data_IF_740754636976
#
_entry.id   IF_740754636976
#
_cell.length_a   1.000
_cell.length_b   1.000
_cell.length_c   1.000
_cell.angle_alpha   90.00
_cell.angle_beta   90.00
_cell.angle_gamma   90.00
#
_symmetry.space_group_name_H-M   'P 1'
#
loop_
_entity.id
_entity.type
_entity.pdbx_description
1 polymer ?
#
# COMPACT_ATOMS: atom_id res chain seq x y z
N UNK A 1 13.31 68.66 77.29
CA UNK A 1 12.91 68.67 76.34
C UNK A 1 13.95 68.84 75.45
N UNK A 2 13.46 68.34 73.72
CA UNK A 2 14.29 68.16 72.29
C UNK A 2 15.03 67.07 72.49
N UNK A 3 14.63 65.94 71.40
CA UNK A 3 15.00 65.49 70.41
C UNK A 3 16.48 64.39 70.52
N UNK A 4 16.56 63.65 69.83
CA UNK A 4 15.35 63.15 68.17
C UNK A 4 16.15 61.83 67.93
N UNK A 5 15.62 61.01 67.02
CA UNK A 5 15.40 60.01 66.37
C UNK A 5 16.92 58.98 66.05
N UNK A 6 17.50 58.20 66.66
CA UNK A 6 18.05 57.10 65.28
C UNK A 6 17.50 55.65 65.80
N UNK A 7 18.00 55.74 64.27
CA UNK A 7 17.28 53.56 63.65
C UNK A 7 18.06 52.75 64.11
N UNK A 8 17.58 51.75 64.36
CA UNK A 8 18.35 50.48 63.63
C UNK A 8 17.39 48.97 63.61
N UNK A 9 17.54 48.18 62.70
CA UNK A 9 16.97 47.16 62.64
C UNK A 9 16.21 45.92 63.83
N UNK A 10 15.32 45.26 63.18
CA UNK A 10 15.34 43.87 64.01
C UNK A 10 13.81 43.18 63.31
N UNK A 11 14.62 42.15 62.19
CA UNK A 11 13.99 41.32 61.53
C UNK A 11 12.65 40.36 62.33
N UNK A 12 11.58 40.33 62.24
CA UNK A 12 10.86 39.43 62.86
C UNK A 12 9.83 38.30 61.70
N UNK A 13 9.97 37.48 60.75
CA UNK A 13 9.51 36.70 59.95
C UNK A 13 8.16 36.36 60.30
N UNK A 14 7.13 36.62 60.45
CA UNK A 14 6.15 35.80 60.35
C UNK A 14 5.71 34.95 58.75
N UNK A 15 5.98 34.22 58.51
CA UNK A 15 5.21 33.35 57.06
C UNK A 15 3.99 32.64 57.24
N UNK A 16 2.93 32.90 57.13
CA UNK A 16 1.50 32.76 57.16
C UNK A 16 1.39 31.54 55.95
N UNK A 17 1.65 30.58 56.28
CA UNK A 17 1.44 28.95 55.75
C UNK A 17 0.07 29.55 54.47
N UNK A 18 -0.20 30.11 53.55
CA UNK A 18 -0.87 29.81 52.84
C UNK A 18 -1.19 28.27 51.87
N UNK A 19 -2.15 27.76 52.12
CA UNK A 19 -1.65 25.90 51.95
C UNK A 19 -2.03 25.88 50.22
N UNK A 20 -1.13 25.19 50.14
CA UNK A 20 -0.95 24.82 48.42
C UNK A 20 -2.01 23.40 48.71
N UNK A 21 -2.73 23.93 47.79
CA UNK A 21 -3.78 22.94 47.14
C UNK A 21 -2.56 22.16 46.73
N UNK A 22 -2.47 20.79 46.56
CA UNK A 22 -1.98 20.00 45.44
C UNK A 22 -3.14 19.70 44.35
N UNK A 23 -2.56 20.26 43.17
CA UNK A 23 -3.17 20.55 41.89
C UNK A 23 -3.37 18.56 41.35
N UNK A 24 -4.35 17.97 41.42
CA UNK A 24 -4.74 16.85 41.16
C UNK A 24 -4.26 17.15 39.53
N UNK A 25 -2.90 16.34 39.28
CA UNK A 25 -2.85 16.19 37.79
C UNK A 25 -3.73 15.33 37.36
N UNK A 26 -4.18 15.76 36.21
CA UNK A 26 -5.36 15.25 35.59
C UNK A 26 -5.00 14.27 35.17
N UNK A 27 -4.85 12.65 35.30
CA UNK A 27 -4.49 11.28 34.57
C UNK A 27 -5.64 11.32 33.52
N UNK A 28 -4.43 11.30 32.87
CA UNK A 28 -4.79 11.47 30.92
C UNK A 28 -5.48 9.79 30.94
N UNK A 29 -6.73 10.12 30.28
CA UNK A 29 -7.45 8.47 30.66
C UNK A 29 -6.24 7.41 30.03
N UNK A 30 -6.39 6.43 30.51
CA UNK A 30 -5.16 5.46 29.45
C UNK A 30 -6.04 5.52 28.24
N UNK A 31 -5.31 5.11 27.07
CA UNK A 31 -5.27 5.11 25.67
C UNK A 31 -5.52 4.39 25.42
N UNK A 32 -6.97 3.94 24.67
CA UNK A 32 -7.27 2.79 24.27
C UNK A 32 -6.18 2.05 23.22
N UNK A 33 -5.36 0.73 23.65
CA UNK A 33 -4.47 0.46 22.89
C UNK A 33 -5.23 -0.25 21.59
N UNK A 34 -4.86 0.36 20.54
CA UNK A 34 -5.41 0.08 19.50
C UNK A 34 -4.25 0.33 18.27
N UNK A 35 -4.10 -0.82 17.03
CA UNK A 35 -3.49 -1.14 16.03
C UNK A 35 -4.12 -0.27 14.85
N UNK A 36 -3.20 0.56 13.64
CA UNK A 36 -3.89 1.08 12.87
C UNK A 36 -3.28 0.17 11.83
N UNK A 37 -4.00 -0.14 10.56
CA UNK A 37 -3.79 -0.98 9.02
C UNK A 37 -4.42 0.26 7.84
N UNK A 38 -3.94 0.14 7.16
CA UNK A 38 -4.69 1.27 5.75
C UNK A 38 -3.80 0.82 4.29
N UNK A 39 -4.85 0.82 3.78
CA UNK A 39 -4.44 1.16 2.18
C UNK A 39 -5.06 2.01 1.13
N UNK A 40 -4.69 2.81 0.75
CA UNK A 40 -5.06 3.43 -0.35
C UNK A 40 -4.22 3.40 -1.93
N UNK A 41 -5.36 3.37 -3.01
CA UNK A 41 -4.72 3.34 -4.35
C UNK A 41 -5.43 3.94 -5.96
N UNK A 42 -5.32 4.29 -6.40
CA UNK A 42 -5.35 4.84 -7.80
C UNK A 42 -6.56 4.33 -8.50
N UNK A 43 -5.96 3.22 -9.23
CA UNK A 43 -6.71 1.88 -9.95
C UNK A 43 -6.10 0.65 -9.62
N UNK A 44 -7.04 -0.48 -9.84
CA UNK A 44 -6.53 -2.21 -9.80
C UNK A 44 -7.43 -2.34 -10.88
N UNK A 45 -7.04 -3.24 -11.78
CA UNK A 45 -7.58 -3.94 -12.92
C UNK A 45 -7.22 -5.65 -13.17
N UNK A 46 -8.02 -6.13 -12.96
CA UNK A 46 -7.76 -7.43 -13.67
C UNK A 46 -9.29 -8.44 -14.03
N UNK A 47 -8.80 -9.43 -14.46
CA UNK A 47 -9.84 -10.04 -15.05
C UNK A 47 -9.61 -11.14 -14.18
N UNK A 48 -11.05 -12.52 -14.36
CA UNK A 48 -10.94 -13.99 -13.59
C UNK A 48 -10.31 -14.71 -13.65
N UNK A 49 -9.40 -14.87 -14.75
CA UNK A 49 -8.31 -15.79 -15.03
C UNK A 49 -7.26 -15.32 -14.75
N UNK A 50 -7.16 -13.92 -14.68
CA UNK A 50 -5.40 -13.18 -14.15
C UNK A 50 -4.49 -13.36 -15.51
N UNK A 51 -4.85 -13.25 -16.55
CA UNK A 51 -4.27 -13.35 -17.65
C UNK A 51 -4.02 -11.49 -17.54
N UNK A 52 -5.33 -10.48 -17.73
CA UNK A 52 -4.79 -9.23 -17.22
C UNK A 52 -5.41 -8.98 -16.08
N UNK A 53 -3.88 -8.22 -15.00
CA UNK A 53 -3.62 -7.82 -14.08
C UNK A 53 -2.93 -6.68 -13.80
N UNK A 54 -3.13 -5.68 -13.29
CA UNK A 54 -2.46 -4.34 -13.18
C UNK A 54 -2.31 -4.33 -12.02
N UNK A 55 -1.20 -3.94 -11.61
CA UNK A 55 -0.14 -3.48 -10.31
C UNK A 55 -1.34 -2.39 -9.53
N UNK A 56 -1.59 -2.53 -8.27
CA UNK A 56 -2.56 -1.56 -7.80
C UNK A 56 -1.89 -0.24 -8.26
N UNK A 57 -2.37 1.14 -9.14
CA UNK A 57 -1.48 2.66 -9.31
C UNK A 57 -1.47 3.52 -8.04
N UNK A 58 -0.48 3.88 -8.13
CA UNK A 58 -0.12 4.75 -7.05
C UNK A 58 -0.69 4.09 -5.48
N UNK A 59 -0.26 3.25 -5.30
CA UNK A 59 -0.52 2.29 -4.01
C UNK A 59 0.63 2.63 -2.79
N UNK A 60 -0.30 3.22 -2.04
CA UNK A 60 0.25 3.76 -0.31
C UNK A 60 -0.50 2.56 0.83
N UNK A 61 0.36 2.66 1.49
CA UNK A 61 -0.29 1.96 2.68
C UNK A 61 0.77 2.28 4.28
N UNK A 62 0.04 1.76 5.51
CA UNK A 62 0.55 1.40 6.28
C UNK A 62 0.40 0.24 7.10
N UNK A 63 1.42 -0.38 7.01
CA UNK A 63 1.44 -1.83 8.36
C UNK A 63 0.46 -1.93 9.33
N UNK A 64 0.67 -2.88 9.56
CA UNK A 64 -0.04 -3.11 10.85
C UNK A 64 0.90 -2.11 12.46
N UNK A 65 0.47 -1.15 12.94
CA UNK A 65 1.33 -0.69 14.22
C UNK A 65 0.44 0.63 14.84
N UNK A 66 0.81 0.06 16.29
CA UNK A 66 0.56 0.83 17.46
C UNK A 66 0.51 2.61 17.40
N UNK A 67 1.44 2.76 16.34
CA UNK A 67 2.52 3.79 16.71
C UNK A 67 1.30 5.03 15.82
N UNK A 68 0.81 6.59 15.90
CA UNK A 68 0.55 7.47 15.78
C UNK A 68 1.09 8.44 14.57
N UNK A 69 1.33 9.17 13.83
CA UNK A 69 1.73 10.47 13.19
C UNK A 69 2.65 9.86 12.18
N UNK A 70 2.20 8.61 12.12
CA UNK A 70 2.65 7.91 10.62
C UNK A 70 2.02 8.23 9.29
N UNK A 71 2.77 8.92 8.01
CA UNK A 71 2.15 8.88 6.88
C UNK A 71 2.62 7.95 5.96
N UNK A 72 1.95 7.51 5.23
CA UNK A 72 2.62 6.92 3.88
C UNK A 72 1.72 7.75 2.20
N UNK A 73 2.37 8.04 1.54
CA UNK A 73 2.14 8.63 0.30
C UNK A 73 2.88 8.25 -0.63
N UNK A 74 1.83 7.95 -1.93
CA UNK A 74 2.37 7.58 -3.37
C UNK A 74 1.78 8.90 -4.47
N UNK A 75 2.27 8.53 -5.82
CA UNK A 75 1.59 8.88 -7.05
C UNK A 75 2.45 8.43 -8.09
N UNK A 76 1.47 8.44 -8.93
CA UNK A 76 1.88 7.64 -10.17
C UNK A 76 1.05 8.63 -11.53
N UNK A 77 1.54 8.66 -12.51
CA UNK A 77 1.49 9.36 -13.23
C UNK A 77 0.15 8.54 -14.27
N UNK A 78 -0.23 9.29 -15.42
CA UNK A 78 -1.64 8.60 -16.58
C UNK A 78 -0.65 7.19 -16.93
N UNK A 79 -1.49 6.12 -16.79
CA UNK A 79 -1.42 4.89 -16.94
C UNK A 79 -2.41 4.64 -18.51
N UNK A 80 -2.24 4.65 -19.35
CA UNK A 80 -2.43 3.58 -20.70
C UNK A 80 -2.79 2.27 -20.33
N UNK A 81 -4.17 1.81 -20.21
CA UNK A 81 -4.23 -0.15 -20.24
C UNK A 81 -5.00 -0.57 -21.23
N UNK A 82 -4.14 -1.28 -22.10
CA UNK A 82 -4.90 -1.46 -23.22
C UNK A 82 -6.12 -2.03 -23.17
N UNK A 83 -6.88 -2.08 -24.13
CA UNK A 83 -8.24 -2.62 -24.10
C UNK A 83 -8.93 -1.62 -23.37
N UNK A 84 -8.76 -1.08 -21.75
CA UNK A 84 -9.20 -0.67 -20.93
C UNK A 84 -9.46 0.85 -21.19
N UNK A 85 -8.68 1.12 -21.30
CA UNK A 85 -8.51 2.90 -22.06
C UNK A 85 -7.63 3.58 -21.09
N UNK A 86 -7.46 4.50 -20.28
CA UNK A 86 -6.96 5.59 -19.75
C UNK A 86 -6.99 6.00 -18.12
N UNK A 87 -6.81 5.96 -17.38
CA UNK A 87 -6.59 5.98 -16.08
C UNK A 87 -5.60 7.80 -15.60
N UNK A 88 -6.24 8.42 -15.11
CA UNK A 88 -5.42 9.72 -14.91
C UNK A 88 -4.20 9.54 -14.29
N UNK A 89 -3.98 10.61 -13.53
CA UNK A 89 -2.24 10.57 -12.77
C UNK A 89 -3.57 10.22 -11.49
N UNK A 90 -2.66 9.12 -10.52
CA UNK A 90 -2.99 9.35 -9.31
C UNK A 90 -2.04 9.57 -7.96
N UNK A 91 -2.41 10.54 -7.03
CA UNK A 91 -2.19 10.24 -5.54
C UNK A 91 -3.03 9.73 -4.58
N UNK A 92 -2.22 9.10 -3.63
CA UNK A 92 -2.67 8.40 -2.55
C UNK A 92 -2.43 8.82 -1.23
N UNK A 93 -2.78 8.50 -0.15
CA UNK A 93 -1.98 8.98 1.31
C UNK A 93 -2.69 7.92 1.98
N UNK A 94 -2.07 7.45 3.12
CA UNK A 94 -2.44 6.93 4.15
C UNK A 94 -1.99 7.36 5.56
N UNK A 95 -2.84 7.89 6.84
CA UNK A 95 -2.21 8.46 7.86
C UNK A 95 -2.62 7.93 9.30
N UNK A 96 -2.14 8.06 10.49
CA UNK A 96 -2.37 7.16 11.58
C UNK A 96 -2.17 8.80 12.70
N UNK A 97 -3.54 8.99 13.38
CA UNK A 97 -3.48 10.40 13.84
C UNK A 97 -3.88 9.95 15.42
N UNK A 98 -3.40 10.57 16.17
CA UNK A 98 -3.70 10.51 17.73
C UNK A 98 -4.61 12.05 17.63
N UNK A 99 -5.95 11.74 17.97
CA UNK A 99 -6.89 13.03 18.48
C UNK A 99 -7.23 13.79 19.49
N UNK A 100 -7.50 14.67 20.18
CA UNK A 100 -7.94 15.15 21.01
C UNK A 100 -8.75 13.87 22.13
N UNK A 101 -9.99 13.52 20.92
CA UNK A 101 -11.08 12.59 21.14
C UNK A 101 -10.59 10.90 20.77
N UNK A 102 -9.56 10.39 21.05
CA UNK A 102 -8.83 9.06 20.85
C UNK A 102 -7.60 8.89 19.56
N UNK A 103 -8.13 8.12 18.73
CA UNK A 103 -7.53 7.29 17.78
C UNK A 103 -8.16 6.96 16.20
N UNK A 104 -7.30 7.79 15.22
CA UNK A 104 -7.87 8.10 13.61
C UNK A 104 -6.91 7.51 13.22
N UNK A 105 -7.21 6.62 11.66
CA UNK A 105 -6.67 6.69 10.59
C UNK A 105 -7.75 6.92 9.29
N UNK A 106 -6.79 7.71 8.98
CA UNK A 106 -7.65 8.25 7.33
C UNK A 106 -6.32 7.78 6.44
N UNK A 107 -7.21 7.32 4.79
CA UNK A 107 -6.70 6.67 3.85
C UNK A 107 -7.71 7.61 2.48
N UNK A 108 -7.16 8.20 1.58
CA UNK A 108 -7.61 8.98 0.63
C UNK A 108 -6.74 8.46 -0.57
N UNK A 109 -7.41 8.45 -1.82
CA UNK A 109 -7.02 8.37 -3.13
C UNK A 109 -7.79 9.37 -4.14
N UNK A 110 -7.01 10.30 -4.78
CA UNK A 110 -7.41 11.29 -5.69
C UNK A 110 -6.85 10.06 -7.62
N UNK A 111 -7.55 10.78 -8.52
CA UNK A 111 -7.46 10.56 -9.70
C UNK A 111 -8.12 11.84 -10.24
N UNK A 112 -6.99 12.11 -11.05
CA UNK A 112 -7.11 13.46 -12.23
C UNK A 112 -8.19 13.39 -12.90
N UNK A 113 -8.38 12.28 -13.93
CA UNK A 113 -9.95 11.75 -14.82
C UNK A 113 -9.82 10.46 -14.86
N UNK A 114 -10.39 9.80 -16.07
CA UNK A 114 -10.47 8.49 -16.57
C UNK A 114 -11.58 8.41 -17.86
N UNK A 115 -11.37 7.62 -18.72
CA UNK A 115 -11.66 7.29 -19.48
C UNK A 115 -11.64 6.25 -19.52
N UNK A 116 -12.84 4.92 -19.89
CA UNK A 116 -12.88 3.81 -19.86
C UNK A 116 -13.57 3.12 -21.09
N UNK A 117 -13.39 1.77 -21.59
CA UNK A 117 -14.22 1.05 -22.39
C UNK A 117 -14.45 2.08 -23.47
N UNK A 118 -13.62 2.65 -24.17
CA UNK A 118 -13.69 3.45 -25.82
C UNK A 118 -14.71 4.48 -25.27
N UNK A 119 -15.00 5.25 -24.01
CA UNK A 119 -15.32 6.59 -23.57
C UNK A 119 -17.13 6.32 -22.93
N UNK A 120 -17.37 4.75 -22.73
CA UNK A 120 -18.73 4.27 -22.39
C UNK A 120 -18.80 4.98 -20.82
N UNK A 121 -17.53 5.03 -20.06
CA UNK A 121 -17.64 5.77 -19.14
C UNK A 121 -16.08 6.81 -19.05
N UNK A 122 -16.45 8.34 -18.82
CA UNK A 122 -15.19 9.03 -18.51
C UNK A 122 -15.63 9.90 -17.27
N UNK A 123 -14.67 9.90 -16.62
CA UNK A 123 -14.50 11.08 -15.42
C UNK A 123 -13.94 12.00 -15.37
N UNK A 124 -13.94 13.34 -14.69
CA UNK A 124 -13.20 14.04 -14.33
C UNK A 124 -12.19 13.67 -12.74
N UNK A 125 -12.11 14.44 -12.06
CA UNK A 125 -11.25 14.13 -11.03
C UNK A 125 -12.59 13.09 -9.73
N UNK A 126 -11.34 12.31 -9.06
CA UNK A 126 -12.24 10.79 -8.51
C UNK A 126 -11.49 10.99 -7.31
N UNK A 127 -12.24 11.07 -6.60
CA UNK A 127 -11.85 11.14 -4.74
C UNK A 127 -12.53 10.34 -4.26
N UNK A 128 -11.69 9.73 -3.33
CA UNK A 128 -12.29 8.55 -2.43
C UNK A 128 -11.56 9.12 -1.01
N UNK A 129 -12.16 9.14 0.43
CA UNK A 129 -11.82 9.04 2.05
C UNK A 129 -12.36 8.13 2.21
N UNK A 130 -11.79 7.38 2.96
CA UNK A 130 -12.17 6.39 4.54
C UNK A 130 -11.22 6.73 5.47
N UNK A 131 -12.07 6.84 6.68
CA UNK A 131 -11.98 7.57 8.20
C UNK A 131 -12.31 6.12 8.85
N UNK A 132 -11.40 5.76 10.01
CA UNK A 132 -11.58 4.90 11.19
C UNK A 132 -11.42 5.64 12.53
N UNK A 133 -12.04 5.98 13.09
CA UNK A 133 -11.61 6.64 14.53
C UNK A 133 -11.93 5.82 15.60
N UNK A 134 -11.46 5.44 17.04
CA UNK A 134 -11.86 5.04 18.29
C UNK A 134 -11.75 6.08 19.46
N UNK A 135 -12.63 5.84 19.96
CA UNK A 135 -12.92 7.73 21.16
C UNK A 135 -11.70 6.92 22.36
N UNK A 136 -11.77 7.78 23.24
CA UNK A 136 -10.95 7.36 24.38
C UNK A 136 -11.76 6.34 25.37
N UNK A 137 -13.22 6.44 25.10
CA UNK A 137 -14.73 5.21 25.30
C UNK A 137 -14.65 4.22 25.03
N UNK A 138 -13.33 3.71 23.66
CA UNK A 138 -13.48 2.75 23.11
C UNK A 138 -14.54 2.61 21.83
N UNK A 139 -15.31 3.83 21.82
CA UNK A 139 -16.33 3.21 20.68
C UNK A 139 -15.47 3.79 19.04
N UNK A 140 -16.10 2.80 17.99
CA UNK A 140 -16.26 2.96 17.21
C UNK A 140 -16.86 4.07 16.30
N UNK A 141 -15.98 4.62 15.33
CA UNK A 141 -16.83 5.68 14.38
C UNK A 141 -16.19 5.77 12.92
N UNK A 142 -17.09 6.00 12.14
CA UNK A 142 -16.03 6.25 10.72
C UNK A 142 -16.58 6.83 9.57
N UNK A 143 -15.63 7.30 9.06
CA UNK A 143 -15.97 8.15 7.32
C UNK A 143 -16.31 7.40 6.54
N UNK A 144 -17.28 7.90 5.00
CA UNK A 144 -16.32 7.41 3.48
C UNK A 144 -17.02 8.54 3.27
N UNK A 145 -16.39 9.03 2.15
CA UNK A 145 -16.83 10.12 1.42
C UNK A 145 -15.98 10.10 -0.60
N UNK A 146 -16.98 10.06 -1.44
CA UNK A 146 -16.65 10.14 -2.66
C UNK A 146 -17.03 11.53 -3.15
N UNK A 147 -16.18 11.68 -4.77
CA UNK A 147 -16.57 12.68 -5.36
C UNK A 147 -16.40 12.19 -6.74
N UNK A 148 -16.96 12.70 -7.72
CA UNK A 148 -16.58 12.00 -9.04
C UNK A 148 -17.09 12.94 -10.47
N UNK A 149 -16.14 14.19 -10.33
CA UNK A 149 -16.52 15.30 -11.27
C UNK A 149 -16.39 14.67 -12.69
N UNK A 150 -17.30 15.15 -13.28
CA UNK A 150 -17.84 15.31 -14.33
C UNK A 150 -18.16 13.61 -15.44
N UNK A 151 -18.68 13.09 -14.47
CA UNK A 151 -19.07 11.35 -14.52
C UNK A 151 -20.00 11.88 -15.73
N UNK A 152 -19.42 10.86 -16.69
CA UNK A 152 -20.58 10.14 -17.27
C UNK A 152 -20.49 8.87 -18.11
N UNK A 153 -21.61 8.27 -18.33
CA UNK A 153 -21.76 7.08 -17.90
C UNK A 153 -23.05 6.58 -19.52
N UNK A 154 -22.24 5.69 -20.29
CA UNK A 154 -22.88 6.20 -21.92
C UNK A 154 -23.42 7.57 -21.99
N UNK A 155 -22.33 8.49 -21.93
CA UNK A 155 -22.75 9.60 -22.45
C UNK A 155 -23.76 10.69 -21.57
N UNK A 156 -24.56 9.82 -20.41
CA UNK A 156 -25.48 10.63 -19.70
C UNK A 156 -24.72 11.24 -18.53
N UNK A 157 -24.98 11.98 -18.29
CA UNK A 157 -24.44 13.09 -16.55
C UNK A 157 -24.82 12.10 -15.70
N UNK A 158 -24.00 11.90 -14.86
CA UNK A 158 -24.65 11.59 -13.16
C UNK A 158 -23.67 12.30 -12.60
N UNK A 159 -24.75 12.78 -11.43
CA UNK A 159 -24.33 13.84 -9.90
C UNK A 159 -23.47 13.37 -9.42
N UNK A 160 -22.36 14.00 -9.44
CA UNK A 160 -20.97 13.99 -8.79
C UNK A 160 -20.52 13.49 -7.08
N UNK A 161 -21.70 13.53 -6.56
CA UNK A 161 -21.41 12.47 -5.11
C UNK A 161 -22.77 11.59 -5.60
N UNK A 162 -22.55 10.90 -5.86
CA UNK A 162 -23.33 9.69 -6.36
C UNK A 162 -23.59 8.92 -4.40
N UNK A 163 -24.76 8.65 -4.41
CA UNK A 163 -25.18 7.94 -3.19
C UNK A 163 -24.34 6.38 -2.18
N UNK A 164 -24.53 6.23 -1.34
CA UNK A 164 -23.85 5.01 -1.14
C UNK A 164 -24.16 3.86 -1.67
N UNK A 165 -23.46 3.10 -2.44
CA UNK A 165 -23.38 1.52 -3.18
C UNK A 165 -24.28 1.90 -4.22
N UNK A 166 -24.71 2.96 -5.02
CA UNK A 166 -25.29 3.51 -6.24
C UNK A 166 -25.02 2.58 -6.97
N UNK A 167 -25.74 1.78 -8.16
CA UNK A 167 -25.33 0.82 -9.22
C UNK A 167 -25.92 0.93 -10.48
N UNK A 168 -25.59 1.16 -11.34
CA UNK A 168 -25.57 1.34 -12.66
C UNK A 168 -25.85 0.32 -13.68
N UNK A 169 -26.80 0.08 -14.69
CA UNK A 169 -26.41 -0.77 -15.04
C UNK A 169 -25.34 -0.50 -16.47
N UNK A 170 -24.20 -1.39 -16.57
CA UNK A 170 -23.49 -0.78 -18.24
C UNK A 170 -24.12 -1.47 -19.61
N UNK A 171 -24.36 -0.70 -19.71
CA UNK A 171 -24.99 -1.07 -21.50
C UNK A 171 -24.42 -0.86 -22.77
N UNK A 172 -23.68 -1.72 -23.61
CA UNK A 172 -23.13 -1.07 -24.69
C UNK A 172 -24.32 -0.69 -25.69
N UNK A 173 -24.22 -0.09 -26.77
CA UNK A 173 -24.83 0.35 -28.02
C UNK A 173 -25.07 -0.99 -28.69
N UNK A 174 -25.76 -1.63 -28.99
CA UNK A 174 -26.36 -3.04 -30.02
C UNK A 174 -26.31 -3.89 -29.06
N UNK A 175 -25.77 -4.09 -27.79
CA UNK A 175 -25.08 -4.94 -27.06
C UNK A 175 -25.76 -5.31 -25.95
N UNK A 176 -26.54 -4.47 -25.68
CA UNK A 176 -27.53 -4.61 -24.09
C UNK A 176 -26.63 -4.09 -22.91
N UNK A 177 -27.43 -4.44 -21.86
CA UNK A 177 -26.40 -5.03 -20.25
C UNK A 177 -25.21 -5.66 -20.56
N UNK A 178 -24.14 -5.66 -20.60
CA UNK A 178 -23.04 -5.90 -20.56
C UNK A 178 -21.99 -6.53 -19.05
N UNK A 179 -22.72 -5.93 -17.93
CA UNK A 179 -22.19 -5.36 -16.68
C UNK A 179 -22.80 -4.66 -15.91
N UNK A 180 -22.18 -4.43 -14.67
CA UNK A 180 -22.39 -2.84 -14.57
C UNK A 180 -21.53 -1.99 -13.32
N UNK A 181 -21.51 -0.47 -13.38
CA UNK A 181 -20.89 0.16 -12.11
C UNK A 181 -21.55 0.51 -11.24
N UNK A 182 -20.79 0.01 -9.66
CA UNK A 182 -21.01 0.34 -8.75
C UNK A 182 -20.21 2.06 -8.49
N UNK A 183 -20.98 2.89 -7.90
CA UNK A 183 -20.32 4.16 -7.59
C UNK A 183 -20.60 4.49 -6.18
N UNK A 184 -19.57 4.89 -5.80
CA UNK A 184 -19.45 5.14 -3.73
C UNK A 184 -19.53 3.82 -3.57
N UNK A 185 -19.18 2.82 -3.76
CA UNK A 185 -19.25 1.69 -2.99
C UNK A 185 -18.49 1.77 -1.72
N UNK A 186 -19.29 1.43 -0.26
CA UNK A 186 -19.17 1.95 0.95
C UNK A 186 -19.68 0.42 1.47
N UNK A 187 -18.17 0.45 2.73
CA UNK A 187 -18.49 -0.87 3.40
C UNK A 187 -17.77 -0.48 4.88
N UNK A 188 -18.72 -0.56 6.03
CA UNK A 188 -18.13 -0.16 7.30
C UNK A 188 -18.85 -1.56 8.43
N UNK A 189 -17.60 -2.10 8.66
CA UNK A 189 -17.92 -3.35 9.46
C UNK A 189 -16.78 -3.41 10.60
N UNK A 190 -17.54 -4.36 11.98
CA UNK A 190 -17.12 -4.51 12.92
C UNK A 190 -16.58 -5.75 13.29
N UNK A 191 -15.75 -7.07 12.97
CA UNK A 191 -15.38 -8.24 13.16
C UNK A 191 -14.32 -8.41 14.18
N UNK A 192 -14.76 -9.41 15.06
CA UNK A 192 -13.77 -9.63 16.21
C UNK A 192 -12.71 -8.72 16.76
N UNK A 193 -13.17 -7.31 16.65
CA UNK A 193 -12.68 -6.19 16.82
C UNK A 193 -11.95 -5.50 16.13
N UNK A 194 -11.84 -5.90 14.97
CA UNK A 194 -11.24 -5.58 13.81
C UNK A 194 -12.70 -4.43 13.22
N UNK A 195 -12.26 -3.01 13.29
CA UNK A 195 -13.04 -1.93 12.41
C UNK A 195 -12.60 -1.65 11.00
N UNK A 196 -13.60 -2.14 10.39
CA UNK A 196 -12.97 -1.31 8.81
C UNK A 196 -14.02 -0.63 8.30
N UNK A 197 -13.43 0.55 7.44
CA UNK A 197 -14.14 1.70 7.06
C UNK A 197 -13.48 1.50 5.11
N UNK A 198 -13.96 1.04 4.09
CA UNK A 198 -13.73 1.34 3.13
C UNK A 198 -14.45 2.06 1.86
N UNK A 199 -14.07 2.41 0.64
CA UNK A 199 -14.64 3.44 0.01
C UNK A 199 -14.12 2.59 -1.45
N UNK A 200 -14.70 2.79 -2.19
CA UNK A 200 -14.29 2.15 -3.95
C UNK A 200 -15.13 3.32 -4.62
N UNK A 201 -14.37 4.59 -5.34
CA UNK A 201 -15.34 5.51 -5.60
C UNK A 201 -15.90 4.99 -7.14
N UNK A 202 -15.24 4.34 -7.65
CA UNK A 202 -16.18 3.78 -9.43
C UNK A 202 -15.39 2.43 -9.27
N UNK A 203 -16.14 1.21 -9.35
CA UNK A 203 -16.24 -0.02 -9.72
C UNK A 203 -17.10 -0.38 -11.12
N UNK A 204 -16.19 -1.16 -12.05
CA UNK A 204 -16.95 -1.20 -13.22
C UNK A 204 -16.67 -2.79 -13.51
N UNK A 205 -17.52 -3.83 -13.96
CA UNK A 205 -17.59 -5.00 -13.68
C UNK A 205 -18.49 -5.43 -15.21
N UNK A 206 -17.52 -6.14 -15.68
CA UNK A 206 -17.99 -6.88 -17.31
C UNK A 206 -18.64 -8.24 -16.95
N UNK A 207 -19.36 -8.58 -17.08
CA UNK A 207 -20.23 -9.66 -16.57
C UNK A 207 -20.74 -10.56 -17.74
N UNK A 208 -20.86 -9.72 -19.25
CA UNK A 208 -21.11 -10.55 -20.61
C UNK A 208 -19.52 -10.19 -21.24
N UNK A 209 -19.53 -11.05 -22.84
CA UNK A 209 -18.87 -11.13 -23.26
C UNK A 209 -19.83 -9.51 -24.78
N UNK A 210 -18.73 -8.95 -25.15
CA UNK A 210 -19.12 -8.00 -26.07
C UNK A 210 -18.63 -6.67 -26.40
N UNK A 211 -17.52 -6.19 -25.36
CA UNK A 211 -16.80 -5.15 -25.37
C UNK A 211 -15.33 -5.99 -26.42
N UNK A 212 -14.43 -5.18 -27.13
CA UNK A 212 -13.61 -5.89 -27.72
C UNK A 212 -12.31 -6.07 -27.05
N UNK A 213 -11.63 -6.31 -27.17
CA UNK A 213 -10.55 -6.85 -25.89
C UNK A 213 -10.31 -6.79 -24.58
N UNK A 214 -11.85 -6.56 -24.00
CA UNK A 214 -11.57 -6.92 -22.57
C UNK A 214 -12.65 -8.02 -22.58
N UNK A 215 -12.13 -8.92 -21.66
CA UNK A 215 -12.85 -10.08 -21.42
C UNK A 215 -14.04 -10.46 -20.18
N UNK A 216 -15.04 -10.97 -20.31
CA UNK A 216 -15.76 -11.66 -19.04
C UNK A 216 -14.71 -11.57 -18.26
N UNK A 217 -15.49 -11.03 -16.64
CA UNK A 217 -15.07 -10.91 -15.27
C UNK A 217 -13.88 -9.94 -15.27
N UNK A 218 -13.70 -8.88 -16.32
CA UNK A 218 -13.02 -7.74 -16.10
C UNK A 218 -13.43 -6.89 -14.92
N UNK A 219 -12.88 -6.72 -14.00
CA UNK A 219 -13.27 -5.99 -12.80
C UNK A 219 -11.81 -4.76 -12.79
N UNK A 220 -12.51 -3.67 -12.36
CA UNK A 220 -11.97 -2.23 -12.93
C UNK A 220 -12.11 -1.29 -11.55
N UNK A 221 -11.46 -1.27 -10.33
CA UNK A 221 -11.56 -0.30 -9.56
C UNK A 221 -10.74 1.08 -9.31
N UNK A 222 -11.41 1.99 -9.32
CA UNK A 222 -10.67 3.40 -9.27
C UNK A 222 -11.21 3.97 -7.87
N UNK A 223 -10.32 4.44 -7.39
CA UNK A 223 -10.15 5.58 -5.88
C UNK A 223 -10.42 4.47 -4.93
N UNK A 224 -9.65 3.69 -4.24
CA UNK A 224 -9.80 2.58 -3.47
C UNK A 224 -9.17 3.47 -2.32
N UNK A 225 -9.75 3.66 -0.79
CA UNK A 225 -9.37 3.91 0.30
C UNK A 225 -9.83 2.61 1.20
N UNK A 226 -9.04 2.23 2.32
CA UNK A 226 -9.32 1.28 3.10
C UNK A 226 -8.36 1.95 4.58
N UNK A 227 -9.59 1.89 5.74
CA UNK A 227 -8.81 2.08 6.95
C UNK A 227 -9.44 1.61 8.09
N UNK A 228 -8.59 0.98 8.52
CA UNK A 228 -8.34 -0.57 9.27
C UNK A 228 -8.18 -0.15 11.02
N UNK A 229 -9.16 0.07 12.60
CA UNK A 229 -8.49 -0.11 13.23
C UNK A 229 -8.37 -1.63 13.80
N UNK A 230 -7.77 -2.05 14.40
CA UNK A 230 -7.47 -3.31 15.09
C UNK A 230 -7.51 -3.48 16.50
N UNK A 231 -7.63 -4.51 17.34
CA UNK A 231 -7.79 -4.90 18.37
C UNK A 231 -6.02 -4.36 19.10
N UNK A 232 -5.21 -4.17 20.66
CA UNK A 232 -4.48 -4.25 20.52
C UNK A 232 -3.97 -5.63 20.78
N UNK A 233 -2.88 -5.95 20.25
CA UNK A 233 -1.74 -7.46 19.85
C UNK A 233 -0.83 -7.40 20.41
N UNK A 234 0.26 -8.57 20.88
CA UNK A 234 1.42 -8.46 21.83
C UNK A 234 2.61 -8.39 20.49
N UNK A 235 1.95 -8.23 19.28
CA UNK A 235 3.20 -7.63 18.35
C UNK A 235 2.11 -7.58 17.07
N UNK A 236 3.10 -6.35 16.09
CA UNK A 236 2.45 -6.09 14.82
C UNK A 236 3.04 -6.59 14.01
N UNK A 237 2.74 -7.18 13.46
CA UNK A 237 3.01 -8.55 11.91
C UNK A 237 3.10 -7.41 10.92
N UNK A 238 4.27 -7.09 10.71
CA UNK A 238 4.21 -6.94 9.11
C UNK A 238 4.43 -7.20 7.77
N UNK A 239 4.39 -7.16 6.70
CA UNK A 239 4.58 -7.96 5.67
C UNK A 239 4.27 -7.47 4.14
N UNK A 240 4.73 -6.82 3.43
CA UNK A 240 4.58 -7.02 2.15
C UNK A 240 5.30 -8.08 0.76
N UNK A 241 4.69 -8.56 0.08
CA UNK A 241 5.76 -9.12 -1.26
C UNK A 241 4.68 -8.12 -2.17
N UNK A 242 5.56 -8.54 -3.68
CA UNK A 242 4.89 -8.14 -4.76
C UNK A 242 6.16 -8.88 -5.83
N UNK A 243 6.14 -9.26 -7.22
CA UNK A 243 6.46 -9.47 -8.23
C UNK A 243 7.36 -8.24 -9.04
N UNK A 244 6.66 -7.17 -9.24
CA UNK A 244 7.54 -5.89 -10.39
C UNK A 244 6.72 -4.86 -10.37
N UNK A 245 7.51 -3.79 -10.25
CA UNK A 245 7.09 -2.58 -9.59
C UNK A 245 7.95 -1.23 -10.63
N UNK A 246 7.78 -0.65 -11.48
CA UNK A 246 8.63 0.25 -11.81
C UNK A 246 8.48 1.51 -11.30
N UNK A 247 9.27 2.57 -11.18
CA UNK A 247 9.49 3.94 -10.77
C UNK A 247 9.99 5.29 -11.57
N UNK A 248 9.79 6.20 -11.99
CA UNK A 248 10.55 6.85 -12.73
C UNK A 248 11.55 7.86 -11.85
N UNK A 249 12.33 8.14 -12.60
CA UNK A 249 13.34 8.88 -11.97
C UNK A 249 12.91 10.18 -11.09
N UNK A 250 11.65 10.87 -11.54
CA UNK A 250 11.16 11.80 -10.49
C UNK A 250 10.52 11.44 -9.52
N UNK A 251 10.10 9.98 -9.42
CA UNK A 251 9.52 9.35 -8.47
C UNK A 251 7.99 8.77 -8.80
N UNK A 252 8.00 9.62 -9.55
CA UNK A 252 6.17 8.95 -10.62
C UNK A 252 6.70 7.44 -10.63
N UNK A 253 5.37 6.77 -10.11
CA UNK A 253 4.92 5.34 -10.81
C UNK A 253 4.64 5.30 -11.83
N UNK A 254 5.29 4.34 -12.59
CA UNK A 254 4.97 4.23 -14.10
C UNK A 254 4.15 2.97 -14.34
N UNK A 255 4.53 2.05 -13.06
CA UNK A 255 3.24 0.61 -12.63
C UNK A 255 3.51 0.55 -11.46
N UNK A 256 2.42 0.19 -10.87
CA UNK A 256 2.07 -0.53 -9.54
C UNK A 256 3.02 -1.95 -9.58
N UNK A 257 3.11 -1.73 -7.79
CA UNK A 257 3.51 -3.54 -7.56
C UNK A 257 2.29 -4.66 -8.51
N UNK A 258 2.86 -5.68 -8.55
CA UNK A 258 2.27 -6.57 -9.19
C UNK A 258 2.23 -7.98 -8.28
N UNK A 259 1.50 -8.82 -8.35
CA UNK A 259 0.83 -10.11 -7.61
C UNK A 259 1.54 -9.40 -5.86
N UNK A 260 0.68 -8.33 -5.73
CA UNK A 260 1.02 -7.15 -4.39
C UNK A 260 0.11 -8.49 -3.42
N UNK A 261 0.63 -8.55 -2.29
CA UNK A 261 0.36 -9.40 -0.99
C UNK A 261 0.78 -8.23 0.51
N UNK A 262 0.03 -8.34 1.25
CA UNK A 262 0.33 -7.77 2.55
C UNK A 262 -0.26 -8.80 3.23
N UNK A 263 0.95 -9.07 4.95
CA UNK A 263 0.42 -9.64 6.23
C UNK A 263 -0.48 -8.70 6.42
N UNK A 264 -1.41 -9.77 7.18
CA UNK A 264 -2.65 -9.18 7.94
C UNK A 264 -2.11 -8.67 9.88
N UNK A 265 -2.78 -7.89 10.16
CA UNK A 265 -2.07 -7.42 11.50
C UNK A 265 -2.22 -8.60 12.71
N UNK A 266 -3.13 -9.30 12.57
CA UNK A 266 -3.08 -10.50 12.98
C UNK A 266 -2.34 -12.06 12.33
N UNK A 267 -2.84 -12.89 13.39
CA UNK A 267 -2.31 -14.08 12.53
C UNK A 267 -2.86 -14.61 11.59
N UNK A 268 -2.92 -15.06 10.22
CA UNK A 268 -3.69 -15.55 9.06
C UNK A 268 -2.75 -15.46 7.75
N UNK A 269 -3.35 -15.95 6.59
CA UNK A 269 -2.35 -16.09 5.37
C UNK A 269 -2.81 -15.20 4.38
N UNK A 270 -2.57 -14.47 3.38
CA UNK A 270 -2.86 -13.92 2.09
C UNK A 270 -1.81 -14.27 1.04
N UNK A 271 -2.81 -14.01 0.03
CA UNK A 271 -2.03 -14.37 -0.96
C UNK A 271 -2.58 -13.63 -2.48
N UNK A 272 -1.48 -13.31 -3.85
CA UNK A 272 -2.18 -12.52 -4.87
C UNK A 272 -1.12 -13.32 -5.92
N UNK A 273 -1.68 -13.63 -6.84
CA UNK A 273 -1.40 -14.53 -8.03
C UNK A 273 -1.40 -13.86 -9.44
N UNK A 274 -1.08 -13.81 -10.11
CA UNK A 274 -1.03 -13.39 -11.67
C UNK A 274 -0.70 -14.74 -12.52
N UNK A 275 -1.57 -14.59 -13.41
CA UNK A 275 -1.11 -15.58 -14.67
C UNK A 275 0.09 -15.64 -15.56
N UNK A 276 0.60 -14.47 -15.94
CA UNK A 276 1.78 -14.07 -16.29
C UNK A 276 2.22 -12.02 -16.03
N UNK A 277 3.39 -11.85 -16.13
CA UNK A 277 3.87 -10.31 -16.31
C UNK A 277 4.05 -10.05 -17.62
N UNK A 278 3.25 -9.10 -18.27
CA UNK A 278 3.46 -8.56 -19.15
C UNK A 278 3.97 -6.85 -19.29
N UNK A 279 4.85 -5.91 -18.95
CA UNK A 279 4.89 -4.27 -19.12
C UNK A 279 5.81 -4.47 -20.23
N UNK A 280 4.89 -3.91 -21.02
CA UNK A 280 5.13 -3.68 -22.53
C UNK A 280 6.64 -2.95 -22.35
N UNK A 281 7.19 -3.66 -23.40
CA UNK A 281 8.70 -2.69 -23.62
C UNK A 281 9.94 -3.17 -22.81
N UNK A 282 9.26 -3.73 -21.43
CA UNK A 282 9.95 -3.32 -19.86
C UNK A 282 10.68 -5.12 -19.40
N UNK A 283 9.21 -5.48 -19.14
CA UNK A 283 9.79 -7.18 -18.64
C UNK A 283 8.34 -8.20 -19.22
N UNK A 284 8.50 -9.42 -19.22
CA UNK A 284 7.71 -10.31 -19.20
C UNK A 284 7.99 -11.67 -18.46
N UNK A 285 6.89 -12.11 -17.78
CA UNK A 285 7.15 -13.37 -17.11
C UNK A 285 5.72 -14.45 -17.24
N UNK A 286 6.20 -15.63 -16.48
CA UNK A 286 5.14 -16.50 -16.57
C UNK A 286 4.41 -16.66 -15.20
N UNK A 287 3.95 -17.58 -14.72
CA UNK A 287 2.98 -17.37 -13.36
C UNK A 287 3.93 -16.65 -12.71
N UNK A 288 3.23 -16.12 -11.31
CA UNK A 288 3.82 -15.49 -10.00
C UNK A 288 2.86 -15.18 -9.33
N UNK A 289 3.29 -15.64 -8.09
CA UNK A 289 2.59 -15.44 -6.11
C UNK A 289 2.94 -14.92 -5.67
N UNK A 290 2.59 -14.17 -4.99
CA UNK A 290 3.39 -13.54 -3.48
C UNK A 290 2.11 -13.93 -2.17
N UNK A 291 2.43 -14.93 -1.60
CA UNK A 291 1.76 -15.42 -0.66
C UNK A 291 2.95 -14.82 0.89
N UNK A 292 1.73 -14.44 1.95
CA UNK A 292 2.17 -13.67 2.89
C UNK A 292 1.69 -14.61 4.31
N UNK A 293 2.03 -14.84 5.15
CA UNK A 293 1.74 -15.52 6.20
C UNK A 293 2.04 -15.14 7.58
N UNK A 294 1.09 -14.69 8.17
CA UNK A 294 1.27 -14.46 9.87
C UNK A 294 0.90 -15.28 10.79
N UNK A 295 1.67 -15.59 12.49
CA UNK A 295 1.54 -16.25 13.52
C UNK A 295 1.77 -15.33 14.35
N UNK A 296 1.03 -15.50 15.52
CA UNK A 296 0.76 -14.90 16.72
C UNK A 296 1.68 -16.09 18.11
N UNK A 297 1.07 -17.04 18.24
CA UNK A 297 1.30 -17.93 18.70
C UNK A 297 2.09 -19.33 18.55
N UNK A 298 3.49 -19.95 18.72
CA UNK A 298 3.78 -19.41 20.30
C UNK A 298 4.44 -18.18 20.19
N UNK A 299 4.84 -17.76 19.42
CA UNK A 299 5.80 -16.40 19.10
C UNK A 299 5.08 -15.69 17.63
N UNK A 300 5.15 -14.40 17.61
CA UNK A 300 4.80 -13.62 16.72
C UNK A 300 6.19 -13.92 15.33
N UNK A 301 5.42 -14.60 14.12
CA UNK A 301 6.21 -14.66 13.28
C UNK A 301 5.37 -14.46 12.12
N UNK A 302 6.11 -13.42 11.09
CA UNK A 302 5.99 -13.52 9.73
C UNK A 302 6.81 -13.66 8.74
N UNK A 303 6.11 -14.46 7.37
CA UNK A 303 6.58 -14.88 6.65
C UNK A 303 6.01 -13.96 5.26
N UNK A 304 7.06 -14.29 4.15
CA UNK A 304 6.31 -13.60 2.73
C UNK A 304 7.65 -14.16 1.86
N UNK A 305 6.65 -14.94 0.76
CA UNK A 305 7.03 -15.97 -0.21
C UNK A 305 6.74 -14.57 -1.25
N UNK A 306 7.77 -14.30 -2.24
CA UNK A 306 7.01 -14.12 -3.89
C UNK A 306 8.27 -15.50 -4.83
N UNK A 307 7.58 -15.76 -5.63
CA UNK A 307 7.40 -16.37 -6.41
C UNK A 307 7.41 -15.99 -7.64
N UNK A 308 8.36 -15.92 -8.73
CA UNK A 308 8.08 -16.01 -10.13
C UNK A 308 8.90 -17.05 -11.05
N UNK A 309 7.85 -16.89 -12.43
CA UNK A 309 8.51 -17.64 -13.55
C UNK A 309 8.93 -17.76 -14.27
N UNK A 310 9.82 -18.17 -15.16
CA UNK A 310 10.03 -17.48 -16.54
C UNK A 310 10.37 -15.92 -17.13
N UNK A 311 11.41 -15.68 -15.88
CA UNK A 311 11.65 -14.19 -16.39
C UNK A 311 12.17 -13.65 -17.26
N UNK A 312 12.12 -12.55 -18.07
CA UNK A 312 12.50 -11.96 -19.21
C UNK A 312 12.34 -10.14 -19.29
N UNK A 313 13.50 -9.40 -18.90
CA UNK A 313 13.52 -8.63 -18.82
C UNK A 313 14.79 -7.87 -20.23
N UNK A 314 14.13 -6.50 -20.54
CA UNK A 314 14.54 -6.01 -21.64
C UNK A 314 14.74 -7.25 -22.82
N UNK A 315 14.25 -7.82 -23.55
CA UNK A 315 13.96 -8.37 -24.57
C UNK A 315 15.50 -9.43 -24.23
N UNK A 316 15.63 -10.12 -23.03
CA UNK A 316 16.48 -11.42 -23.05
C UNK A 316 17.62 -10.76 -21.86
N UNK A 317 17.68 -9.45 -22.07
CA UNK A 317 19.07 -9.21 -20.95
C UNK A 317 19.15 -9.69 -19.82
N UNK A 318 17.98 -9.60 -18.86
CA UNK A 318 18.16 -10.60 -17.96
C UNK A 318 17.14 -11.71 -17.98
N UNK A 319 17.47 -12.91 -17.89
CA UNK A 319 16.86 -13.73 -17.85
C UNK A 319 16.90 -14.97 -16.73
N UNK A 320 15.86 -15.04 -16.38
CA UNK A 320 15.64 -16.31 -14.75
C UNK A 320 14.94 -16.96 -15.02
N UNK A 321 14.94 -18.75 -15.06
CA UNK A 321 13.55 -19.42 -15.25
C UNK A 321 12.88 -19.89 -13.88
N UNK A 322 13.48 -19.41 -12.56
CA UNK A 322 12.64 -18.75 -11.62
C UNK A 322 12.95 -17.69 -10.28
N UNK A 323 12.85 -17.26 -9.73
CA UNK A 323 13.15 -16.77 -8.62
C UNK A 323 12.07 -16.40 -7.37
N UNK A 324 12.23 -16.94 -6.28
CA UNK A 324 11.92 -16.73 -5.13
C UNK A 324 12.44 -15.76 -3.89
N UNK A 325 11.96 -14.83 -3.94
CA UNK A 325 12.36 -13.82 -3.05
C UNK A 325 11.28 -14.32 -1.34
N UNK A 326 12.25 -14.70 -0.70
CA UNK A 326 11.25 -15.06 0.91
C UNK A 326 12.27 -14.98 1.99
N UNK A 327 11.16 -13.52 2.82
CA UNK A 327 12.01 -13.20 4.15
C UNK A 327 10.60 -13.82 5.23
N UNK A 328 11.90 -14.08 6.50
CA UNK A 328 11.10 -14.03 7.39
C UNK A 328 11.35 -13.72 8.44
N UNK A 329 10.26 -12.91 9.71
CA UNK A 329 10.54 -12.56 10.79
C UNK A 329 10.07 -12.50 11.79
N UNK A 330 11.09 -13.92 13.34
CA UNK A 330 10.40 -13.81 13.92
C UNK A 330 10.55 -13.05 15.27
N UNK A 331 9.88 -12.95 16.63
CA UNK A 331 10.39 -12.35 17.74
C UNK A 331 9.95 -13.21 18.70
N UNK A 332 11.10 -14.21 19.76
CA UNK A 332 11.02 -14.36 20.91
C UNK A 332 9.83 -13.38 21.67
N UNK A 333 9.18 -14.10 22.86
CA UNK A 333 8.02 -13.07 23.89
C UNK A 333 9.53 -12.72 24.39
N UNK A 334 9.14 -11.54 25.03
CA UNK A 334 10.39 -10.59 25.72
C UNK A 334 11.27 -9.78 24.86
N UNK A 335 12.09 -10.46 23.98
CA UNK A 335 12.69 -10.15 23.27
C UNK A 335 12.89 -8.65 22.14
N UNK A 336 13.71 -7.85 22.14
CA UNK A 336 13.56 -6.50 21.61
C UNK A 336 14.18 -6.77 20.45
N UNK A 337 14.91 -7.90 19.95
CA UNK A 337 15.69 -7.68 18.29
C UNK A 337 14.05 -9.09 17.90
N UNK A 338 14.55 -8.83 16.85
CA UNK A 338 13.98 -9.69 15.75
C UNK A 338 14.91 -11.33 15.51
N UNK A 339 14.88 -12.53 15.52
CA UNK A 339 15.47 -13.51 14.22
C UNK A 339 15.02 -13.22 13.03
N UNK A 340 16.04 -12.51 11.96
CA UNK A 340 15.76 -11.95 10.55
C UNK A 340 16.63 -13.73 9.28
N UNK A 341 15.32 -14.06 8.84
CA UNK A 341 16.10 -15.00 7.83
C UNK A 341 15.66 -14.65 6.82
N UNK A 342 16.30 -15.26 5.55
CA UNK A 342 16.12 -14.89 4.20
C UNK A 342 16.45 -16.17 3.22
N UNK A 343 15.70 -16.87 2.90
CA UNK A 343 16.13 -17.70 1.79
C UNK A 343 15.76 -17.84 0.36
N UNK A 344 16.14 -16.49 -0.18
CA UNK A 344 15.85 -15.93 -1.39
C UNK A 344 17.09 -16.89 -2.55
N UNK A 345 16.33 -17.18 -3.35
CA UNK A 345 16.96 -17.66 -4.65
C UNK A 345 16.92 -17.11 -5.89
N UNK A 346 17.57 -17.56 -6.60
CA UNK A 346 17.62 -17.92 -8.40
C UNK A 346 17.95 -19.03 -9.02
N UNK A 347 17.19 -19.27 -10.17
CA UNK A 347 17.20 -20.71 -10.69
C UNK A 347 18.02 -20.13 -12.18
N UNK A 348 18.74 -20.52 -12.34
CA UNK A 348 19.43 -20.28 -14.14
C UNK A 348 19.65 -19.05 -14.32
N UNK A 349 19.65 -18.11 -13.52
CA UNK A 349 20.24 -16.61 -13.31
C UNK A 349 20.94 -16.25 -14.44
N UNK A 350 20.51 -15.11 -15.66
CA UNK A 350 21.74 -15.08 -17.42
C UNK A 350 21.25 -13.68 -16.96
N UNK A 351 22.53 -13.11 -17.38
CA UNK A 351 22.78 -11.59 -17.73
C UNK A 351 23.09 -11.39 -19.22
N UNK A 352 22.68 -10.94 -20.45
CA UNK A 352 23.50 -10.64 -21.40
C UNK A 352 24.53 -10.09 -21.59
N UNK A 353 26.35 -10.44 -21.88
CA UNK A 353 27.01 -9.63 -22.43
C UNK A 353 28.25 -10.67 -20.57
N UNK A 354 27.57 -11.49 -19.70
CA UNK A 354 28.29 -11.38 -18.94
C UNK A 354 28.34 -12.79 -18.43
N UNK A 355 29.76 -13.44 -17.92
CA UNK A 355 29.27 -15.06 -17.91
C UNK A 355 28.43 -16.01 -16.83
N UNK A 356 28.07 -16.66 -16.84
CA UNK A 356 27.07 -17.29 -16.13
C UNK A 356 26.59 -17.13 -14.69
N UNK A 357 26.22 -16.52 -14.10
CA UNK A 357 25.66 -16.19 -12.86
C UNK A 357 25.55 -17.34 -12.01
N UNK A 358 25.88 -17.98 -11.49
CA UNK A 358 25.63 -19.44 -10.46
C UNK A 358 24.26 -19.04 -9.28
N UNK A 359 23.49 -19.81 -8.96
CA UNK A 359 22.14 -19.85 -8.50
C UNK A 359 22.33 -19.08 -7.28
N UNK A 360 23.38 -18.95 -6.55
CA UNK A 360 24.19 -18.78 -5.46
C UNK A 360 24.32 -17.06 -5.19
N UNK A 361 23.53 -16.05 -5.62
CA UNK A 361 24.14 -14.53 -5.64
C UNK A 361 24.38 -14.09 -4.49
N UNK A 362 25.77 -13.72 -4.28
CA UNK A 362 25.83 -12.91 -2.81
C UNK A 362 24.87 -11.95 -2.40
N UNK A 363 24.56 -11.56 -1.37
CA UNK A 363 23.35 -10.13 -0.92
C UNK A 363 24.30 -9.38 -1.62
N UNK A 364 23.30 -8.73 -1.95
CA UNK A 364 24.14 -6.71 -2.74
C UNK A 364 25.07 -6.66 -3.89
N UNK A 365 25.11 -8.17 -4.86
CA UNK A 365 25.90 -8.27 -5.82
C UNK A 365 25.68 -7.06 -6.91
N UNK A 366 26.52 -5.97 -6.83
CA UNK A 366 25.96 -5.37 -7.99
C UNK A 366 27.29 -5.50 -9.23
N UNK A 367 25.89 -5.30 -10.84
CA UNK A 367 26.73 -5.60 -11.35
C UNK A 367 26.31 -4.55 -12.62
N UNK A 368 27.41 -3.96 -13.77
CA UNK A 368 26.90 -2.96 -14.47
C UNK A 368 26.81 -3.93 -16.06
N UNK A 369 25.49 -3.26 -16.23
CA UNK A 369 25.01 -3.93 -17.75
C UNK A 369 25.04 -2.88 -18.93
N UNK A 370 26.01 -3.07 -19.59
CA UNK A 370 25.90 -2.25 -21.06
C UNK A 370 24.64 -1.87 -21.36
N UNK A 371 24.35 -0.87 -21.61
CA UNK A 371 22.99 -0.22 -22.40
C UNK A 371 21.72 -0.33 -21.63
N UNK A 372 22.25 -0.80 -20.12
CA UNK A 372 21.06 -0.82 -19.42
C UNK A 372 21.45 0.13 -18.05
N UNK A 373 23.00 0.39 -17.83
CA UNK A 373 22.85 0.73 -16.30
C UNK A 373 23.21 -0.20 -15.08
N UNK A 374 23.00 0.19 -14.21
CA UNK A 374 23.19 -0.52 -12.59
C UNK A 374 21.80 -1.92 -12.40
N UNK A 375 22.53 -2.84 -12.07
CA UNK A 375 21.72 -4.28 -11.62
C UNK A 375 22.27 -4.11 -10.50
N UNK A 376 21.78 -4.83 -9.37
CA UNK A 376 21.40 -4.71 -8.02
C UNK A 376 20.83 -6.15 -7.83
N UNK A 377 21.79 -7.44 -7.87
CA UNK A 377 21.01 -8.41 -7.51
C UNK A 377 21.20 -8.86 -6.12
N UNK A 378 20.16 -9.71 -5.62
CA UNK A 378 19.73 -10.26 -4.28
C UNK A 378 19.81 -8.67 -3.15
N UNK A 379 19.66 -7.95 -3.38
CA UNK A 379 19.45 -6.75 -2.59
C UNK A 379 19.12 -7.01 -1.09
N UNK A 380 19.56 -6.79 0.16
CA UNK A 380 19.08 -7.45 1.13
C UNK A 380 19.56 -6.01 2.08
N UNK A 381 18.55 -5.80 3.07
CA UNK A 381 18.69 -4.72 3.57
C UNK A 381 17.96 -5.33 5.45
N UNK A 382 18.72 -5.21 6.16
CA UNK A 382 18.18 -5.31 7.88
C UNK A 382 18.18 -4.49 8.66
N UNK A 383 17.20 -4.27 9.38
CA UNK A 383 17.20 -3.20 11.01
C UNK A 383 16.64 -4.60 12.33
N UNK A 384 16.91 -4.32 13.39
CA UNK A 384 16.71 -4.70 14.64
C UNK A 384 15.16 -5.58 14.76
N UNK A 385 14.54 -5.43 13.49
CA UNK A 385 13.17 -5.86 13.48
C UNK A 385 12.31 -6.33 12.33
N UNK A 386 12.82 -6.20 11.18
CA UNK A 386 13.19 -5.93 9.73
C UNK A 386 14.03 -6.57 8.89
N UNK A 387 13.22 -7.12 8.09
CA UNK A 387 14.28 -7.42 6.61
C UNK A 387 13.73 -6.99 5.18
N UNK A 388 14.27 -6.50 4.43
CA UNK A 388 13.67 -5.98 3.10
C UNK A 388 14.59 -6.96 2.04
N UNK A 389 14.23 -8.10 0.91
CA UNK A 389 14.80 -8.87 -0.05
C UNK A 389 13.92 -7.53 -1.38
N UNK A 390 14.79 -7.47 -2.35
CA UNK A 390 14.81 -6.91 -3.56
C UNK A 390 15.58 -8.12 -4.76
N UNK A 391 15.44 -8.96 -5.14
CA UNK A 391 16.05 -10.35 -5.92
C UNK A 391 16.54 -9.35 -7.06
N UNK A 392 15.94 -8.49 -8.14
CA UNK A 392 16.57 -7.68 -9.02
C UNK A 392 16.17 -6.10 -8.76
N UNK A 393 17.02 -5.19 -8.51
CA UNK A 393 16.71 -4.06 -8.44
C UNK A 393 17.69 -3.10 -9.58
N UNK A 394 16.86 -2.71 -10.53
CA UNK A 394 17.84 -2.13 -11.73
C UNK A 394 17.30 -0.39 -11.60
N UNK A 395 18.71 -0.15 -11.99
CA UNK A 395 18.60 1.64 -11.88
C UNK A 395 19.34 1.79 -13.65
N UNK A 396 18.27 2.30 -14.33
CA UNK A 396 18.51 2.89 -15.42
C UNK A 396 19.77 4.07 -15.46
N UNK A 397 20.58 4.09 -16.27
CA UNK A 397 22.00 4.39 -16.83
C UNK A 397 21.42 5.23 -18.02
N UNK A 398 20.63 5.23 -19.00
CA UNK A 398 19.75 5.72 -19.88
C UNK A 398 18.73 5.36 -20.54
N UNK A 399 17.79 6.19 -20.93
CA UNK A 399 16.45 6.09 -21.23
C UNK A 399 16.39 5.41 -22.13
N UNK A 400 14.87 4.13 -21.78
CA UNK A 400 14.31 3.13 -22.38
C UNK A 400 13.03 2.95 -22.26
N UNK A 401 12.67 2.81 -23.71
CA UNK A 401 11.28 3.30 -24.03
C UNK A 401 10.47 4.32 -23.73
N UNK A 402 9.09 4.57 -22.68
CA UNK A 402 9.00 5.46 -21.84
C UNK A 402 9.47 5.26 -20.43
N UNK A 403 10.56 4.60 -20.36
CA UNK A 403 11.36 5.13 -18.79
C UNK A 403 12.24 6.04 -19.03
N UNK A 404 12.66 6.98 -18.36
CA UNK A 404 13.60 8.20 -18.59
C UNK A 404 14.97 7.52 -17.26
N UNK A 405 16.06 7.81 -17.87
CA UNK A 405 17.31 7.90 -17.27
C UNK A 405 16.76 7.96 -15.53
N UNK A 406 17.63 6.70 -14.93
CA UNK A 406 17.50 6.62 -13.63
C UNK A 406 16.52 6.46 -13.04
N UNK A 407 15.37 5.90 -13.97
CA UNK A 407 14.04 5.01 -13.66
C UNK A 407 14.41 3.65 -12.29
N UNK A 408 13.99 3.23 -11.82
CA UNK A 408 14.25 2.26 -10.83
C UNK A 408 13.15 0.71 -11.48
N UNK A 409 13.88 -0.53 -11.59
CA UNK A 409 13.28 -1.63 -11.80
C UNK A 409 13.24 -2.37 -11.10
N UNK A 410 12.15 -2.85 -9.84
CA UNK A 410 11.90 -3.89 -9.22
C UNK A 410 11.37 -5.38 -9.20
N UNK A 411 12.38 -6.45 -9.33
CA UNK A 411 11.81 -7.88 -9.69
C UNK A 411 11.95 -8.47 -8.32
N UNK A 412 10.92 -9.31 -7.82
CA UNK A 412 11.35 -9.83 -6.63
C UNK A 412 11.19 -9.73 -5.21
N UNK A 413 10.05 -8.79 -4.88
CA UNK A 413 10.04 -7.99 -3.28
C UNK A 413 9.73 -8.83 -2.29
N UNK A 414 10.27 -9.13 -1.62
CA UNK A 414 9.91 -9.54 -0.08
C UNK A 414 9.90 -8.52 1.50
N UNK A 415 9.23 -8.11 2.47
CA UNK A 415 9.45 -7.60 3.19
C UNK A 415 9.00 -8.12 4.82
N UNK A 416 9.24 -8.36 5.70
CA UNK A 416 8.76 -9.06 6.90
C UNK A 416 9.40 -8.48 8.02
N UNK A 417 8.85 -7.96 9.00
CA UNK A 417 8.73 -7.18 10.03
C UNK A 417 7.77 -7.33 11.19
N UNK A 418 8.33 -7.06 12.23
CA UNK A 418 7.55 -7.23 13.34
C UNK A 418 7.86 -6.56 14.98
N UNK A 419 6.37 -4.73 14.74
CA UNK A 419 6.45 -4.15 15.07
C UNK A 419 6.28 -4.08 16.53
N UNK A 420 6.98 -3.08 17.55
CA UNK A 420 6.57 -3.06 19.25
C UNK A 420 4.89 -2.88 19.02
#
# INVERSE_FOLDING_TARGET
MKRSHVALLGALTLALAGSATPALAATTPAQVTTGFAGTAYGSYIFNTDKTLTSGPTASSGISCTGLTGRTSSNTAAALPVPAVGNVGAATTSVKTLLTTTGKRIESKSTIAGTNLLGGLVTAGAITSESSADKNTAGAFSGTNKTTIADLKVLGVAVGANPGANTVLDLKAPLLGSIGKITLNGQEKVLVNGVYKVSTTALRVEVLKAGLAGIKVGTDIRLGVSTANLTPAQAGYLSGTGFTSRAVLANGLLNSGPTAVAYAGCGAGTTSANVAGLNIPGLASSGAASTKTIGVLSPQPKVTVTNSLAGLNVLNGLIQADAIKAETSTTRAAGATTATLSDTSTFTNLRIAGLPAINASVAPNTVVQVAGLGQVTLHKVSKSSTSIIVTMIDVVLSQPIGALPTGSKIQIGYSYTGIGQ
#
